data_IF_955210253639
#
_entry.id   IF_955210253639
#
_cell.length_a   1.000
_cell.length_b   1.000
_cell.length_c   1.000
_cell.angle_alpha   90.00
_cell.angle_beta   90.00
_cell.angle_gamma   90.00
#
_symmetry.space_group_name_H-M   'P 1'
#
loop_
_entity.id
_entity.type
_entity.pdbx_description
1 polymer ?
#
# COMPACT_ATOMS: atom_id res chain seq x y z
N UNK A 1 15.74 32.39 -6.62
CA UNK A 1 16.22 30.90 -6.65
C UNK A 1 15.12 30.20 -6.06
N UNK A 2 13.97 29.61 -7.08
CA UNK A 2 13.30 28.80 -6.40
C UNK A 2 13.70 27.12 -6.45
N UNK A 3 14.26 26.71 -5.27
CA UNK A 3 14.97 25.53 -5.27
C UNK A 3 13.30 24.29 -5.11
N UNK A 4 12.35 24.82 -4.80
CA UNK A 4 11.06 23.98 -4.18
C UNK A 4 10.39 23.35 -4.86
N UNK A 5 10.84 23.78 -6.21
CA UNK A 5 9.56 22.87 -7.63
C UNK A 5 9.64 21.65 -7.57
N UNK A 6 10.90 20.60 -7.49
CA UNK A 6 10.93 19.78 -8.39
C UNK A 6 10.46 18.49 -6.71
N UNK A 7 10.60 18.41 -5.83
CA UNK A 7 10.25 17.70 -4.45
C UNK A 7 8.51 17.41 -4.41
N UNK A 8 8.00 18.77 -4.86
CA UNK A 8 6.15 19.07 -4.67
C UNK A 8 5.77 18.14 -5.91
N UNK A 9 6.62 18.49 -7.38
CA UNK A 9 5.86 17.68 -8.18
C UNK A 9 6.26 16.19 -7.94
N UNK A 10 6.91 15.78 -7.46
CA UNK A 10 7.17 14.28 -7.20
C UNK A 10 6.02 13.73 -6.35
N UNK A 11 6.29 13.98 -5.20
CA UNK A 11 4.95 13.89 -3.85
C UNK A 11 3.31 13.83 -5.01
N UNK A 12 3.32 14.89 -5.57
CA UNK A 12 2.13 15.18 -6.19
C UNK A 12 2.02 13.65 -7.42
N UNK A 13 3.25 13.16 -7.88
CA UNK A 13 2.90 12.08 -8.71
C UNK A 13 2.54 10.99 -7.52
N UNK A 14 3.25 10.97 -7.19
CA UNK A 14 3.15 10.14 -5.86
C UNK A 14 1.74 9.69 -5.54
N UNK A 15 1.24 10.65 -5.22
CA UNK A 15 -0.38 10.67 -4.24
C UNK A 15 -1.38 10.58 -5.85
N UNK A 16 -1.10 10.49 -6.76
CA UNK A 16 -1.86 10.63 -8.12
C UNK A 16 -1.44 9.26 -8.13
N UNK A 17 -0.78 8.35 -8.36
CA UNK A 17 -0.99 6.95 -8.83
C UNK A 17 -1.13 6.13 -7.41
N UNK A 18 -0.99 6.31 -6.12
CA UNK A 18 -2.13 5.80 -5.55
C UNK A 18 -3.69 6.14 -5.40
N UNK A 19 -3.86 6.99 -5.44
CA UNK A 19 -5.36 7.75 -5.77
C UNK A 19 -6.14 6.78 -6.62
N UNK A 20 -5.43 6.45 -7.98
CA UNK A 20 -5.82 5.78 -8.99
C UNK A 20 -5.91 4.17 -8.79
N UNK A 21 -5.09 3.64 -7.95
CA UNK A 21 -4.65 2.45 -7.57
C UNK A 21 -5.86 2.19 -6.73
N UNK A 22 -6.22 3.02 -5.91
CA UNK A 22 -7.35 2.85 -4.13
C UNK A 22 -8.39 2.40 -5.42
N UNK A 23 -8.51 3.52 -6.32
CA UNK A 23 -9.91 3.75 -7.40
C UNK A 23 -10.23 2.40 -7.69
N UNK A 24 -9.13 2.19 -8.57
CA UNK A 24 -9.63 0.58 -8.99
C UNK A 24 -9.62 -0.48 -8.07
N UNK A 25 -8.96 -0.40 -6.88
CA UNK A 25 -9.14 -1.47 -6.04
C UNK A 25 -10.23 -1.71 -5.49
N UNK A 26 -11.25 -0.37 -4.93
CA UNK A 26 -12.73 0.05 -4.43
C UNK A 26 -13.36 -0.37 -6.13
N UNK A 27 -13.32 -0.39 -7.07
CA UNK A 27 -14.24 -0.39 -8.21
C UNK A 27 -14.02 -2.12 -8.29
N UNK A 28 -13.16 -3.06 -8.13
CA UNK A 28 -12.77 -4.26 -8.00
C UNK A 28 -13.87 -5.26 -7.38
N UNK A 29 -13.66 -4.99 -6.23
CA UNK A 29 -14.40 -4.66 -5.09
C UNK A 29 -16.01 -5.05 -4.96
N UNK A 30 -16.18 -3.78 -5.49
CA UNK A 30 -17.72 -3.15 -5.33
C UNK A 30 -18.70 -4.12 -6.43
N UNK A 31 -17.18 -4.82 -7.56
CA UNK A 31 -17.61 -5.23 -8.74
C UNK A 31 -18.07 -7.01 -8.14
N UNK A 32 -16.95 -7.17 -7.01
CA UNK A 32 -17.53 -9.13 -6.60
C UNK A 32 -18.22 -9.19 -5.69
N UNK A 33 -18.54 -8.43 -4.76
CA UNK A 33 -19.83 -7.82 -4.08
C UNK A 33 -21.38 -8.03 -4.64
N UNK A 34 -21.42 -7.82 -5.92
CA UNK A 34 -22.54 -7.68 -6.87
C UNK A 34 -22.49 -9.43 -7.43
N UNK A 35 -21.74 -10.21 -7.44
CA UNK A 35 -21.55 -11.33 -7.60
C UNK A 35 -21.53 -12.53 -6.89
N UNK A 36 -21.53 -12.28 -5.54
CA UNK A 36 -21.57 -13.15 -4.81
C UNK A 36 -22.86 -13.27 -3.88
N UNK A 37 -23.23 -12.05 -4.00
CA UNK A 37 -24.09 -12.06 -3.06
C UNK A 37 -25.52 -11.10 -3.90
N UNK A 38 -26.78 -11.87 -3.94
CA UNK A 38 -28.12 -11.46 -4.81
C UNK A 38 -28.70 -10.65 -4.06
N UNK A 39 -27.98 -9.59 -3.34
CA UNK A 39 -28.44 -8.63 -2.44
C UNK A 39 -28.19 -6.88 -3.29
N UNK A 40 -28.84 -6.70 -2.83
CA UNK A 40 -29.25 -4.61 -3.09
C UNK A 40 -27.53 -4.82 -3.25
N UNK A 41 -27.22 -3.87 -4.84
CA UNK A 41 -26.20 -3.57 -5.34
C UNK A 41 -25.44 -2.29 -4.34
N UNK A 42 -24.55 -2.27 -3.80
CA UNK A 42 -23.79 -1.20 -2.74
C UNK A 42 -23.64 -0.14 -3.46
N UNK A 43 -24.31 1.14 -3.13
CA UNK A 43 -24.10 2.62 -3.83
C UNK A 43 -22.03 2.13 -4.24
N UNK A 44 -21.89 3.26 -4.87
CA UNK A 44 -20.34 3.51 -5.62
C UNK A 44 -19.82 4.44 -4.31
N UNK A 45 -18.20 3.79 -4.23
CA UNK A 45 -17.61 5.02 -3.15
C UNK A 45 -17.73 6.34 -3.78
N UNK A 46 -17.96 7.30 -2.56
CA UNK A 46 -18.01 8.46 -2.87
C UNK A 46 -16.57 9.13 -3.58
N UNK A 47 -16.26 10.11 -4.15
CA UNK A 47 -15.13 10.72 -4.28
C UNK A 47 -14.49 11.09 -3.41
N UNK A 48 -14.50 12.05 -2.25
CA UNK A 48 -13.97 12.19 -0.90
C UNK A 48 -13.84 11.23 -0.64
N UNK A 49 -14.87 9.82 -0.12
CA UNK A 49 -14.22 8.87 0.94
C UNK A 49 -12.94 7.84 0.09
N UNK A 50 -12.82 8.16 -1.55
CA UNK A 50 -11.37 7.42 -2.11
C UNK A 50 -10.13 8.39 -1.88
N UNK A 51 -10.21 10.01 -1.67
CA UNK A 51 -9.36 10.52 -1.57
C UNK A 51 -8.64 10.28 -0.27
N UNK A 52 -9.95 10.26 0.56
CA UNK A 52 -9.21 10.15 2.44
C UNK A 52 -8.70 8.31 2.43
N UNK A 53 -9.16 7.75 1.41
CA UNK A 53 -8.39 6.55 1.33
C UNK A 53 -7.18 6.22 0.87
N UNK A 54 -7.17 7.31 -0.41
CA UNK A 54 -5.76 7.43 -0.69
C UNK A 54 -4.72 7.81 -0.01
N UNK A 55 -5.42 8.77 1.06
CA UNK A 55 -4.01 9.84 2.31
C UNK A 55 -3.95 9.11 2.91
N UNK A 56 -4.57 8.05 3.52
CA UNK A 56 -4.59 7.45 4.52
C UNK A 56 -3.22 6.27 3.82
N UNK A 57 -3.47 5.54 2.71
CA UNK A 57 -2.55 4.72 2.31
C UNK A 57 -1.06 5.17 1.81
N UNK A 58 -1.12 6.28 1.50
CA UNK A 58 0.00 7.71 1.45
C UNK A 58 0.90 7.44 3.05
N UNK A 59 0.20 7.96 3.80
CA UNK A 59 0.81 8.31 5.33
C UNK A 59 1.03 7.08 5.68
N UNK A 60 0.38 6.05 5.44
CA UNK A 60 0.72 4.09 6.22
C UNK A 60 1.94 3.56 5.24
N UNK A 61 2.21 4.15 3.84
CA UNK A 61 3.27 3.90 3.40
C UNK A 61 4.30 4.33 4.13
N UNK A 62 4.03 6.12 4.49
CA UNK A 62 5.71 6.14 4.80
C UNK A 62 6.06 5.79 6.75
N UNK A 63 5.17 5.42 7.41
CA UNK A 63 5.32 4.43 8.84
C UNK A 63 5.70 3.67 8.24
N UNK A 64 5.55 2.79 7.33
CA UNK A 64 6.06 1.20 6.90
C UNK A 64 7.53 1.47 6.32
N UNK A 65 7.69 2.43 5.57
CA UNK A 65 8.74 2.63 5.22
C UNK A 65 10.00 2.75 6.51
N UNK A 66 9.58 3.63 7.64
CA UNK A 66 9.93 3.87 8.46
C UNK A 66 10.53 3.06 9.44
N UNK A 67 9.56 1.85 9.77
CA UNK A 67 9.53 0.94 9.96
C UNK A 67 10.45 -0.31 9.90
N UNK A 68 10.10 -0.74 8.19
CA UNK A 68 11.42 -1.53 7.34
C UNK A 68 12.76 -0.96 7.55
N UNK A 69 12.92 0.70 7.61
CA UNK A 69 14.24 1.00 7.76
C UNK A 69 15.13 0.57 9.01
N UNK A 70 14.20 0.48 9.81
CA UNK A 70 14.68 0.12 11.43
C UNK A 70 14.92 -1.05 11.31
N UNK A 71 14.24 -2.23 10.88
CA UNK A 71 14.12 -3.58 11.05
C UNK A 71 15.31 -3.92 10.24
N UNK A 72 16.14 -3.02 8.94
CA UNK A 72 17.03 -3.86 8.72
C UNK A 72 18.35 -2.60 9.48
N UNK A 73 18.48 -1.91 9.71
CA UNK A 73 19.26 -1.38 10.92
C UNK A 73 19.57 -2.35 12.18
N UNK A 74 18.51 -3.01 12.50
CA UNK A 74 18.57 -3.71 13.57
C UNK A 74 19.37 -4.75 13.15
N UNK A 75 19.41 -5.39 12.37
CA UNK A 75 20.13 -6.36 11.83
C UNK A 75 21.23 -6.18 10.87
N UNK A 76 21.90 -4.77 11.50
CA UNK A 76 23.14 -4.17 11.17
C UNK A 76 23.19 -4.20 9.40
N UNK A 77 22.33 -3.77 8.87
CA UNK A 77 22.35 -4.09 7.19
C UNK A 77 21.65 -2.59 6.82
N UNK A 78 22.19 -2.48 5.89
CA UNK A 78 21.52 -1.13 4.72
C UNK A 78 20.79 -1.31 3.75
N UNK A 79 20.14 -2.52 3.23
CA UNK A 79 19.08 -2.89 2.16
C UNK A 79 18.23 -4.01 3.24
N UNK A 80 17.14 -3.17 2.60
CA UNK A 80 15.56 -4.19 3.31
C UNK A 80 15.40 -5.56 2.55
N UNK A 81 15.03 -6.34 3.51
CA UNK A 81 15.21 -7.66 2.70
C UNK A 81 13.78 -8.48 3.28
N UNK A 82 13.30 -9.23 2.63
CA UNK A 82 11.84 -10.07 2.82
C UNK A 82 11.29 -10.24 4.18
N UNK A 83 12.80 -10.56 4.81
CA UNK A 83 12.64 -10.74 6.63
C UNK A 83 12.15 -9.63 6.84
N UNK A 84 12.30 -8.07 7.09
CA UNK A 84 11.96 -7.23 7.14
C UNK A 84 10.49 -6.76 7.18
N UNK A 85 9.44 -7.17 6.09
CA UNK A 85 8.64 -7.59 5.49
C UNK A 85 7.99 -8.62 6.33
N UNK A 86 8.28 -9.50 6.58
CA UNK A 86 7.99 -10.27 7.38
C UNK A 86 7.66 -9.70 8.93
N UNK A 87 8.64 -9.14 9.30
CA UNK A 87 8.66 -8.41 10.79
C UNK A 87 7.74 -7.84 11.07
N UNK A 88 7.54 -6.61 9.92
CA UNK A 88 6.37 -5.71 9.67
C UNK A 88 4.92 -6.16 10.50
N UNK A 89 4.68 -7.51 9.28
CA UNK A 89 3.20 -8.15 8.86
C UNK A 89 3.15 -8.65 10.68
N UNK A 90 3.90 -8.92 11.60
CA UNK A 90 3.67 -9.58 12.98
C UNK A 90 2.80 -8.87 13.60
N UNK A 91 2.24 -7.82 13.40
CA UNK A 91 1.07 -7.48 14.11
C UNK A 91 0.08 -7.41 13.62
N UNK A 92 -0.50 -8.23 12.89
CA UNK A 92 -1.49 -8.56 11.78
C UNK A 92 -1.62 -10.12 11.63
N UNK A 93 -2.29 -10.84 12.96
CA UNK A 93 -1.75 -12.45 12.70
C UNK A 93 -2.29 -12.97 11.11
N UNK A 94 -3.37 -12.13 10.85
CA UNK A 94 -4.44 -12.65 9.57
C UNK A 94 -3.36 -12.27 8.32
N UNK A 95 -2.61 -11.06 8.51
CA UNK A 95 -2.09 -10.97 7.51
C UNK A 95 -0.12 -11.94 7.43
N UNK A 96 -0.53 -12.55 8.38
CA UNK A 96 0.84 -13.51 8.59
C UNK A 96 1.00 -14.88 7.69
N UNK A 97 -0.71 -15.28 8.23
CA UNK A 97 -1.65 -16.26 8.19
C UNK A 97 -1.74 -16.40 6.36
N UNK A 98 -2.09 -15.39 5.99
CA UNK A 98 -1.82 -15.36 4.27
C UNK A 98 -0.63 -16.49 3.14
N UNK A 99 -1.01 -17.59 3.26
CA UNK A 99 0.27 -18.44 2.13
C UNK A 99 0.92 -17.39 1.14
N UNK A 100 0.41 -16.61 0.19
CA UNK A 100 0.58 -15.76 -0.24
C UNK A 100 1.80 -14.42 -0.28
N UNK A 101 1.43 -14.34 1.07
CA UNK A 101 2.22 -12.85 1.62
C UNK A 101 4.03 -13.35 1.67
N UNK A 102 4.49 -14.84 1.89
CA UNK A 102 5.58 -15.17 1.88
C UNK A 102 6.40 -15.25 0.43
N UNK A 103 5.26 -16.15 -0.46
CA UNK A 103 6.06 -15.97 -1.88
C UNK A 103 5.64 -14.70 -2.37
N UNK A 104 4.86 -13.68 -2.31
CA UNK A 104 4.88 -12.27 -2.71
C UNK A 104 5.82 -11.57 -2.24
N UNK A 105 6.56 -11.67 -1.12
CA UNK A 105 7.26 -10.73 -0.56
C UNK A 105 8.38 -10.62 -1.71
N UNK A 106 9.03 -12.25 -2.08
CA UNK A 106 9.86 -12.35 -2.89
C UNK A 106 10.15 -11.43 -4.26
N UNK A 107 8.61 -11.70 -4.95
CA UNK A 107 8.24 -11.38 -5.98
C UNK A 107 8.37 -9.77 -5.95
N UNK A 108 7.80 -9.08 -5.45
CA UNK A 108 7.14 -7.83 -5.42
C UNK A 108 8.36 -6.59 -5.41
N UNK A 109 9.88 -7.41 -4.69
CA UNK A 109 10.90 -6.38 -4.49
C UNK A 109 11.73 -6.59 -5.98
N UNK A 110 11.20 -7.41 -6.91
CA UNK A 110 11.89 -7.98 -8.49
C UNK A 110 11.29 -6.93 -9.58
N UNK A 111 9.52 -6.14 -8.73
CA UNK A 111 9.00 -5.38 -10.18
C UNK A 111 8.99 -4.29 -9.59
N UNK A 112 9.53 -3.86 -9.15
CA UNK A 112 9.88 -2.50 -8.96
C UNK A 112 11.19 -1.65 -8.77
N UNK A 113 11.86 -2.54 -9.41
CA UNK A 113 13.33 -2.15 -10.54
C UNK A 113 13.19 -2.32 -11.73
#
# INVERSE_FOLDING_TARGET
MKLGGGLESEELRVRQSILYTVGRICDEEAQKQQHEHHVRARPPMSKEAMALLADLVYKQSEVMATELQFFARHANRKIIKTEDVTLLARKQPNLVAIPSYLFKCNTLMLRFV
#
